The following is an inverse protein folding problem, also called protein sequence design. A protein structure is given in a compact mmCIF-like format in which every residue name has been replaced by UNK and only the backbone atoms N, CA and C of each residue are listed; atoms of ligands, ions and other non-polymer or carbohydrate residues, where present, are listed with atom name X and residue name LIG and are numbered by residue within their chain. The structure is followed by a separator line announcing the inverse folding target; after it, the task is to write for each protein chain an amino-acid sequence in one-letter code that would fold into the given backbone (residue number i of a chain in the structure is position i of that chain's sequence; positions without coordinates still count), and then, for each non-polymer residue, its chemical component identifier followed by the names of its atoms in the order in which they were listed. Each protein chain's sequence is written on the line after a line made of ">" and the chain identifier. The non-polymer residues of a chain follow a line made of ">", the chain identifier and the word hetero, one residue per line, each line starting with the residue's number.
data_IF_660320152635
#
_entry.id   IF_660320152635
#
_cell.length_a   1.000
_cell.length_b   1.000
_cell.length_c   1.000
_cell.angle_alpha   90.00
_cell.angle_beta   90.00
_cell.angle_gamma   90.00
#
_symmetry.space_group_name_H-M   'P 1'
#
loop_
_entity.id
_entity.type
_entity.pdbx_description
1 polymer ?
#
# COMPACT_ATOMS: atom_id res chain seq x y z
N UNK A 1 28.46 2.90 -3.70
CA UNK A 1 27.55 2.18 -4.85
C UNK A 1 25.88 3.53 -4.30
N UNK A 2 25.90 4.47 -5.21
CA UNK A 2 25.57 6.29 -5.00
C UNK A 2 23.78 5.00 -5.01
N UNK A 3 22.66 5.48 -3.43
CA UNK A 3 21.75 5.84 -3.45
C UNK A 3 21.27 7.13 -3.71
N UNK A 4 20.25 6.84 -4.21
CA UNK A 4 19.12 8.03 -5.33
C UNK A 4 18.62 8.86 -3.83
N UNK A 5 19.09 9.62 -2.99
CA UNK A 5 18.07 10.73 -2.28
C UNK A 5 17.42 11.26 -3.02
N UNK A 6 16.32 11.45 -2.55
CA UNK A 6 15.09 12.37 -3.08
C UNK A 6 14.72 12.76 -1.87
N UNK A 7 15.45 13.85 -1.46
CA UNK A 7 14.94 14.71 -0.62
C UNK A 7 14.69 16.36 -1.64
N UNK A 8 13.35 16.88 -0.74
CA UNK A 8 12.97 18.12 -0.55
C UNK A 8 13.54 18.99 -1.73
N UNK A 9 12.67 19.53 -2.03
CA UNK A 9 12.71 20.89 -2.30
C UNK A 9 14.03 21.87 -3.12
N UNK A 10 14.64 21.23 -4.52
CA UNK A 10 15.41 22.37 -5.37
C UNK A 10 14.78 21.82 -6.89
N UNK A 11 14.43 22.85 -7.12
CA UNK A 11 14.21 23.68 -8.29
C UNK A 11 14.89 22.79 -9.52
N UNK A 12 14.50 21.62 -10.01
CA UNK A 12 15.18 20.98 -11.35
C UNK A 12 15.31 21.99 -12.81
N UNK A 13 16.08 22.40 -12.76
CA UNK A 13 16.59 23.18 -14.11
C UNK A 13 17.63 21.96 -14.76
N UNK A 14 16.95 21.27 -15.11
CA UNK A 14 17.92 19.84 -15.97
C UNK A 14 16.91 19.65 -16.77
N UNK A 15 17.08 19.50 -17.98
CA UNK A 15 16.01 18.91 -19.21
C UNK A 15 16.86 17.64 -19.70
N UNK A 16 15.74 17.13 -19.27
CA UNK A 16 15.92 15.00 -19.74
C UNK A 16 16.28 15.27 -20.96
N UNK A 17 17.91 15.07 -21.25
CA UNK A 17 17.96 14.76 -22.74
C UNK A 17 18.05 13.43 -22.40
N UNK A 18 17.29 12.71 -23.24
CA UNK A 18 17.62 11.30 -24.00
C UNK A 18 19.07 11.35 -23.38
N UNK A 19 19.53 10.09 -23.09
CA UNK A 19 21.31 9.14 -23.38
C UNK A 19 21.32 9.02 -24.92
N UNK A 20 21.52 9.99 -26.11
CA UNK A 20 22.36 9.13 -27.07
C UNK A 20 23.11 8.31 -27.12
N UNK A 21 23.15 6.96 -27.56
CA UNK A 21 23.83 5.97 -27.23
C UNK A 21 23.68 5.23 -26.00
N UNK A 22 23.02 4.15 -25.93
CA UNK A 22 22.76 3.28 -25.23
C UNK A 22 23.68 2.34 -26.23
N UNK A 23 24.92 1.51 -25.47
CA UNK A 23 25.98 0.11 -25.94
C UNK A 23 25.22 -0.76 -26.53
N UNK A 24 25.36 -1.16 -27.77
CA UNK A 24 24.21 -2.53 -28.56
C UNK A 24 24.63 -3.84 -27.74
N UNK A 25 24.99 -3.78 -26.89
CA UNK A 25 25.40 -5.17 -26.04
C UNK A 25 24.37 -5.68 -25.02
N UNK A 26 23.27 -4.50 -24.76
CA UNK A 26 22.37 -4.75 -24.32
C UNK A 26 20.97 -5.44 -24.74
N UNK A 27 21.03 -5.51 -26.49
CA UNK A 27 19.84 -5.66 -27.33
C UNK A 27 19.99 -7.52 -27.20
N UNK A 28 19.11 -7.97 -26.31
CA UNK A 28 19.50 -9.13 -25.86
C UNK A 28 18.27 -9.59 -26.48
N UNK A 29 17.70 -9.61 -28.23
CA UNK A 29 17.09 -10.35 -28.86
C UNK A 29 15.19 -9.98 -28.88
N UNK A 30 14.87 -9.68 -30.12
CA UNK A 30 13.51 -9.73 -30.19
C UNK A 30 13.08 -11.13 -30.35
N UNK A 31 12.66 -11.36 -29.20
CA UNK A 31 11.83 -13.26 -29.63
C UNK A 31 10.48 -13.14 -30.07
N UNK A 32 10.47 -13.82 -31.10
CA UNK A 32 9.05 -14.16 -31.56
C UNK A 32 8.30 -14.91 -30.35
N UNK A 33 6.83 -14.42 -29.54
CA UNK A 33 6.44 -14.53 -28.63
C UNK A 33 5.33 -15.45 -29.39
N UNK A 34 5.56 -16.74 -29.55
CA UNK A 34 4.08 -18.09 -29.42
C UNK A 34 3.81 -17.84 -27.89
N UNK A 35 2.59 -18.20 -27.37
CA UNK A 35 1.86 -18.01 -26.23
C UNK A 35 3.09 -19.29 -25.37
N UNK A 36 3.47 -18.18 -24.42
CA UNK A 36 4.81 -19.29 -23.70
C UNK A 36 3.33 -19.52 -22.84
N UNK A 37 2.80 -20.72 -22.62
CA UNK A 37 2.40 -20.78 -20.91
C UNK A 37 3.40 -20.64 -20.09
N UNK A 38 2.29 -20.43 -18.91
CA UNK A 38 3.04 -20.01 -17.76
C UNK A 38 4.04 -21.03 -17.66
N UNK A 39 5.55 -20.82 -17.29
CA UNK A 39 6.13 -21.54 -16.41
C UNK A 39 6.14 -21.67 -14.63
N UNK A 40 4.56 -22.83 -14.80
CA UNK A 40 4.78 -23.31 -13.69
C UNK A 40 6.02 -24.43 -13.24
N UNK A 41 6.54 -23.11 -12.54
CA UNK A 41 8.02 -24.07 -11.94
C UNK A 41 7.54 -25.17 -10.91
N UNK A 42 7.40 -26.47 -10.92
CA UNK A 42 7.27 -27.05 -10.00
C UNK A 42 5.67 -27.25 -9.54
N UNK A 43 5.37 -29.36 -9.69
CA UNK A 43 4.34 -29.61 -9.14
C UNK A 43 3.56 -28.53 -7.73
N UNK A 44 4.07 -27.83 -7.76
CA UNK A 44 3.04 -27.16 -6.34
C UNK A 44 1.41 -26.64 -6.60
N UNK A 45 0.84 -27.67 -5.82
CA UNK A 45 -0.73 -27.36 -5.26
C UNK A 45 -0.57 -26.02 -3.99
N UNK A 46 -1.64 -25.76 -4.58
CA UNK A 46 -2.52 -24.29 -3.59
C UNK A 46 -3.48 -25.16 -3.15
N UNK A 47 -3.49 -25.52 -1.65
CA UNK A 47 -4.35 -26.15 -0.74
C UNK A 47 -4.58 -25.56 0.82
N UNK A 48 -5.07 -25.62 1.45
CA UNK A 48 -5.21 -25.25 2.94
C UNK A 48 -4.24 -25.48 3.67
N UNK A 49 -3.93 -26.55 3.43
CA UNK A 49 -2.80 -27.17 4.20
C UNK A 49 -1.19 -26.47 4.47
N UNK A 50 -1.14 -26.16 3.25
CA UNK A 50 0.21 -24.72 2.55
C UNK A 50 -0.12 -23.52 2.90
N UNK A 51 -1.26 -22.96 3.51
CA UNK A 51 -0.85 -21.77 3.19
C UNK A 51 -0.01 -20.94 3.44
N UNK A 52 0.37 -21.74 4.73
CA UNK A 52 1.55 -21.13 6.03
C UNK A 52 2.96 -21.00 5.04
N UNK A 53 2.92 -21.04 3.66
CA UNK A 53 3.60 -20.69 2.49
C UNK A 53 3.33 -19.83 1.04
N UNK A 54 2.23 -20.57 0.93
CA UNK A 54 1.62 -20.24 -0.04
C UNK A 54 -0.29 -19.22 0.10
N UNK A 55 -0.35 -18.19 0.70
CA UNK A 55 -1.48 -17.50 0.70
C UNK A 55 -2.17 -17.26 -0.31
N UNK A 56 -2.97 -17.44 -0.42
CA UNK A 56 -4.70 -17.27 -1.82
C UNK A 56 -5.36 -16.74 -1.37
N UNK A 57 -6.42 -16.45 -2.11
CA UNK A 57 -8.03 -15.82 -1.95
C UNK A 57 -8.45 -16.87 -1.14
N UNK A 58 -8.57 -18.54 -1.52
CA UNK A 58 -8.70 -19.23 -0.13
C UNK A 58 -8.30 -19.43 0.76
N UNK A 59 -6.94 -19.28 1.18
CA UNK A 59 -6.22 -19.13 2.41
C UNK A 59 -6.88 -18.02 3.52
N UNK A 60 -7.31 -16.96 2.72
CA UNK A 60 -7.69 -15.54 3.58
C UNK A 60 -9.39 -15.83 4.06
N UNK A 61 -10.23 -16.18 2.56
CA UNK A 61 -11.52 -16.82 3.14
C UNK A 61 -11.04 -17.61 4.40
N UNK A 62 -10.80 -18.81 4.31
CA UNK A 62 -10.85 -19.45 5.93
C UNK A 62 -10.32 -19.19 7.21
N UNK A 63 -8.77 -18.38 6.59
CA UNK A 63 -8.34 -17.28 8.14
C UNK A 63 -9.26 -16.51 8.67
N UNK A 64 -10.31 -15.47 7.84
CA UNK A 64 -11.55 -15.05 7.94
C UNK A 64 -12.78 -14.67 7.92
N UNK A 65 -12.97 -16.38 7.89
CA UNK A 65 -14.48 -16.05 7.54
C UNK A 65 -15.33 -15.63 6.50
N UNK A 66 -14.16 -15.20 4.97
CA UNK A 66 -14.99 -14.47 3.85
C UNK A 66 -16.16 -15.05 3.34
N UNK A 67 -17.11 -15.03 3.26
CA UNK A 67 -17.61 -15.55 2.40
C UNK A 67 -17.21 -15.85 0.81
N UNK A 68 -17.79 -17.24 0.64
CA UNK A 68 -17.44 -17.26 -1.12
C UNK A 68 -18.26 -16.61 -1.92
N UNK A 69 -19.45 -15.86 -1.62
CA UNK A 69 -19.74 -15.43 -2.54
C UNK A 69 -20.64 -14.06 -2.04
N UNK A 70 -20.47 -12.91 -2.61
CA UNK A 70 -20.55 -11.78 -1.96
C UNK A 70 -22.14 -11.53 -2.76
N UNK A 71 -22.99 -11.31 -2.09
CA UNK A 71 -24.68 -10.30 -2.46
C UNK A 71 -23.74 -9.34 -3.16
N UNK A 72 -23.69 -8.69 -4.52
CA UNK A 72 -24.18 -7.31 -5.02
C UNK A 72 -24.71 -6.43 -4.07
N UNK A 73 -24.29 -5.52 -3.77
CA UNK A 73 -25.37 -4.28 -3.18
C UNK A 73 -24.71 -3.50 -4.25
N UNK A 74 -26.05 -3.12 -4.67
CA UNK A 74 -26.00 -1.88 -6.02
C UNK A 74 -25.36 -0.90 -5.67
N UNK A 75 -25.42 -0.26 -4.57
CA UNK A 75 -25.06 1.04 -3.64
C UNK A 75 -23.68 0.58 -3.04
N UNK A 76 -22.78 -0.46 -3.13
CA UNK A 76 -21.88 -0.70 -2.70
C UNK A 76 -19.93 -0.40 -3.73
N UNK A 77 -19.50 0.14 -3.21
CA UNK A 77 -18.07 1.03 -4.20
C UNK A 77 -16.89 0.55 -3.56
N UNK A 78 -15.97 0.06 -4.33
CA UNK A 78 -14.64 -0.50 -3.83
C UNK A 78 -13.63 0.15 -4.63
N UNK A 79 -12.84 1.51 -4.11
CA UNK A 79 -12.04 1.51 -5.20
C UNK A 79 -10.31 1.88 -3.97
N UNK A 80 -9.30 1.58 -5.30
CA UNK A 80 -8.03 1.30 -4.65
C UNK A 80 -6.83 2.57 -5.24
N UNK A 81 -6.84 3.69 -4.49
CA UNK A 81 -5.49 4.35 -4.87
C UNK A 81 -4.36 3.97 -5.31
N UNK A 82 -3.98 4.36 -6.41
CA UNK A 82 -2.46 3.88 -7.30
C UNK A 82 -1.87 5.19 -7.66
N UNK A 83 -0.41 5.07 -7.59
CA UNK A 83 0.06 6.44 -7.91
C UNK A 83 0.56 5.87 -9.59
N UNK A 84 0.47 7.15 -9.81
CA UNK A 84 0.50 7.29 -11.63
C UNK A 84 1.31 6.83 -12.68
N UNK A 85 2.69 6.23 -11.95
CA UNK A 85 3.42 5.02 -12.81
C UNK A 85 3.28 3.55 -12.12
N UNK A 86 2.55 3.59 -11.16
CA UNK A 86 1.63 2.10 -10.79
C UNK A 86 0.70 1.60 -11.15
N UNK A 87 0.78 0.29 -12.18
CA UNK A 87 0.11 -0.06 -13.12
C UNK A 87 0.04 -1.92 -12.89
N UNK A 88 -1.38 -2.15 -13.19
CA UNK A 88 -1.56 -3.62 -13.08
C UNK A 88 -1.30 -4.09 -14.79
N UNK A 89 -1.18 -5.10 -15.00
CA UNK A 89 -1.06 -6.15 -16.10
C UNK A 89 -2.37 -7.17 -16.14
N UNK A 90 -3.30 -6.82 -17.52
CA UNK A 90 -4.42 -7.76 -17.79
C UNK A 90 -3.95 -9.28 -17.85
N UNK A 91 -2.61 -9.29 -18.14
CA UNK A 91 -1.91 -10.57 -18.66
C UNK A 91 -1.64 -11.08 -17.29
N UNK A 92 -1.25 -10.46 -16.09
CA UNK A 92 -1.16 -11.16 -14.55
C UNK A 92 -2.35 -11.10 -13.80
N UNK A 93 -3.34 -10.78 -14.10
CA UNK A 93 -4.69 -10.46 -13.63
C UNK A 93 -5.30 -12.20 -14.16
N UNK A 94 -5.74 -12.47 -15.38
CA UNK A 94 -5.95 -13.19 -16.14
C UNK A 94 -5.39 -14.39 -15.27
N UNK A 95 -4.10 -14.73 -15.46
CA UNK A 95 -2.91 -15.33 -15.09
C UNK A 95 -3.34 -16.47 -13.55
N UNK A 96 -3.44 -14.97 -13.03
CA UNK A 96 -4.15 -15.05 -11.37
C UNK A 96 -5.91 -15.88 -11.39
N UNK A 97 -6.26 -15.32 -12.13
CA UNK A 97 -7.66 -15.26 -11.57
C UNK A 97 -8.13 -16.63 -12.68
N UNK A 98 -7.38 -17.08 -13.78
CA UNK A 98 -7.29 -18.48 -13.75
C UNK A 98 -6.89 -19.71 -12.89
N UNK A 99 -6.18 -19.27 -12.24
CA UNK A 99 -5.84 -20.23 -11.21
C UNK A 99 -6.87 -19.86 -9.72
N UNK A 100 -7.04 -19.14 -9.40
CA UNK A 100 -7.93 -18.57 -7.97
C UNK A 100 -9.29 -18.27 -7.96
N UNK A 101 -9.49 -17.82 -9.15
CA UNK A 101 -11.06 -17.20 -9.52
C UNK A 101 -11.48 -17.12 -11.28
N UNK A 102 -11.79 -18.57 -11.54
CA UNK A 102 -11.74 -18.60 -13.05
C UNK A 102 -12.87 -17.39 -13.59
N UNK A 103 -14.06 -17.53 -12.89
CA UNK A 103 -15.23 -16.26 -13.37
C UNK A 103 -14.81 -14.97 -13.10
N UNK A 104 -13.46 -14.54 -12.92
CA UNK A 104 -12.93 -13.12 -12.99
C UNK A 104 -12.23 -13.11 -14.03
N UNK A 105 -12.14 -13.90 -14.81
CA UNK A 105 -10.68 -13.82 -15.89
C UNK A 105 -11.83 -13.20 -16.98
N UNK A 106 -11.04 -11.64 -17.54
CA UNK A 106 -11.11 -10.82 -18.40
C UNK A 106 -11.90 -9.91 -17.74
N UNK A 107 -12.31 -9.88 -16.41
CA UNK A 107 -12.72 -8.89 -15.80
C UNK A 107 -11.60 -8.25 -15.24
N UNK A 108 -11.67 -6.50 -14.91
CA UNK A 108 -10.95 -5.41 -15.10
C UNK A 108 -11.48 -4.37 -13.77
N UNK A 109 -10.66 -3.61 -13.33
CA UNK A 109 -10.69 -2.85 -12.49
C UNK A 109 -10.89 -1.37 -13.48
N UNK A 110 -12.24 -0.72 -12.78
CA UNK A 110 -12.87 0.56 -13.63
C UNK A 110 -11.60 2.06 -13.30
N UNK A 111 -11.11 2.07 -14.44
CA UNK A 111 -9.85 3.18 -14.29
C UNK A 111 -11.04 4.88 -13.94
N UNK A 112 -10.29 5.25 -13.02
CA UNK A 112 -10.76 6.70 -12.59
C UNK A 112 -9.41 7.48 -13.06
N UNK A 113 -8.98 8.10 -14.08
CA UNK A 113 -8.13 8.99 -14.53
C UNK A 113 -8.44 10.36 -13.21
N UNK A 114 -7.10 10.64 -12.46
CA UNK A 114 -7.24 12.03 -11.87
C UNK A 114 -5.75 12.71 -11.95
N UNK A 115 -6.13 14.13 -12.77
CA UNK A 115 -4.65 14.64 -12.60
C UNK A 115 -4.06 14.10 -14.10
N UNK A 116 -4.58 13.52 -14.63
CA UNK A 116 -3.46 12.68 -16.01
C UNK A 116 -3.37 11.20 -15.65
N UNK A 117 -3.68 10.84 -14.08
CA UNK A 117 -3.27 9.41 -14.28
C UNK A 117 -4.15 8.50 -15.74
N UNK A 118 -3.12 7.44 -15.82
CA UNK A 118 -3.16 6.50 -16.75
C UNK A 118 -3.09 5.32 -16.53
N UNK A 119 -3.21 4.93 -16.92
CA UNK A 119 -3.05 2.94 -17.39
C UNK A 119 -1.93 3.01 -18.51
N UNK A 120 -0.98 2.06 -17.93
CA UNK A 120 0.56 1.35 -18.96
C UNK A 120 1.29 0.59 -18.66
N UNK A 121 1.01 -0.46 -19.69
CA UNK A 121 1.82 -1.27 -20.09
C UNK A 121 3.02 -1.86 -20.63
N UNK A 122 3.65 -0.28 -20.73
CA UNK A 122 4.64 -0.21 -21.65
C UNK A 122 6.30 -0.11 -20.85
N UNK A 123 6.05 0.00 -19.66
CA UNK A 123 7.38 -0.27 -18.73
C UNK A 123 7.00 -1.53 -17.45
N UNK A 124 7.54 -2.62 -17.87
CA UNK A 124 7.01 -3.64 -17.36
C UNK A 124 8.11 -3.80 -16.39
N UNK A 125 7.91 -4.04 -15.26
CA UNK A 125 8.55 -4.25 -14.06
C UNK A 125 8.34 -5.12 -12.35
N UNK A 126 8.76 -5.89 -11.66
CA UNK A 126 8.25 -5.63 -10.27
C UNK A 126 8.45 -4.32 -9.75
N UNK A 127 8.85 -3.48 -10.05
CA UNK A 127 8.93 -1.87 -9.23
C UNK A 127 7.52 -1.35 -9.85
N UNK A 128 7.02 -1.54 -10.64
CA UNK A 128 5.98 -1.05 -11.54
C UNK A 128 4.82 -1.86 -10.85
N UNK A 129 5.07 -2.97 -11.26
CA UNK A 129 3.27 -3.58 -11.50
C UNK A 129 3.25 -4.30 -9.98
N UNK A 130 3.88 -4.77 -9.66
CA UNK A 130 3.81 -5.85 -8.07
C UNK A 130 2.58 -4.94 -6.75
N UNK A 131 2.43 -3.45 -6.90
CA UNK A 131 1.63 -3.33 -6.18
C UNK A 131 0.25 -3.38 -6.47
N UNK A 132 -0.04 -3.36 -7.74
CA UNK A 132 -1.19 -2.59 -8.21
C UNK A 132 -1.77 -4.27 -8.89
N UNK A 133 -0.77 -5.09 -9.51
CA UNK A 133 -1.25 -6.54 -9.62
C UNK A 133 -2.08 -7.10 -8.08
N UNK A 134 -0.78 -6.89 -7.08
CA UNK A 134 -1.26 -7.69 -5.81
C UNK A 134 -2.87 -7.06 -5.70
N UNK A 135 -2.30 -5.82 -5.16
CA UNK A 135 -3.67 -5.03 -4.92
C UNK A 135 -5.41 -5.45 -5.62
N UNK A 136 -5.37 -5.42 -7.20
CA UNK A 136 -6.77 -5.62 -8.29
C UNK A 136 -6.54 -7.37 -8.00
N UNK A 137 -5.32 -8.24 -7.86
CA UNK A 137 -5.93 -9.62 -7.68
C UNK A 137 -6.18 -10.17 -6.82
N UNK A 138 -6.00 -9.83 -5.56
CA UNK A 138 -7.04 -10.26 -4.16
C UNK A 138 -8.03 -9.52 -3.88
N UNK A 139 -8.25 -8.25 -4.27
CA UNK A 139 -9.50 -7.11 -3.90
C UNK A 139 -10.83 -7.82 -5.16
N UNK A 140 -10.01 -8.07 -6.32
CA UNK A 140 -11.05 -8.91 -7.34
C UNK A 140 -11.83 -10.18 -7.07
N UNK A 141 -10.29 -10.87 -7.16
CA UNK A 141 -10.87 -12.70 -6.86
C UNK A 141 -11.75 -12.09 -5.45
N UNK A 142 -11.55 -11.81 -4.31
CA UNK A 142 -12.42 -12.16 -2.87
C UNK A 142 -13.81 -11.08 -3.08
N UNK A 143 -13.99 -10.21 -3.91
CA UNK A 143 -15.57 -9.44 -4.28
C UNK A 143 -16.06 -9.65 -4.87
N UNK A 144 -15.80 -10.74 -6.41
CA UNK A 144 -16.37 -10.79 -7.38
C UNK A 144 -17.85 -10.95 -7.28
N UNK A 145 -18.56 -10.72 -8.23
CA UNK A 145 -18.76 -10.39 -9.28
C UNK A 145 -18.53 -8.03 -8.55
N UNK A 146 -18.47 -8.09 -7.81
CA UNK A 146 -18.24 -6.57 -7.38
C UNK A 146 -17.03 -5.38 -8.47
N UNK A 147 -17.33 -4.58 -9.11
CA UNK A 147 -16.42 -3.89 -9.73
C UNK A 147 -15.34 -3.36 -8.57
N UNK A 148 -13.99 -2.88 -8.97
CA UNK A 148 -13.00 -2.44 -8.31
C UNK A 148 -12.86 -0.99 -8.84
N UNK A 149 -12.79 -0.06 -8.37
CA UNK A 149 -12.44 1.29 -9.28
C UNK A 149 -10.62 1.51 -8.81
N UNK A 150 -9.99 1.46 -9.76
CA UNK A 150 -8.74 2.12 -9.93
C UNK A 150 -8.95 3.82 -9.82
N UNK A 151 -7.97 4.00 -8.63
CA UNK A 151 -8.50 5.81 -8.51
C UNK A 151 -6.40 6.12 -8.75
N UNK A 152 -6.08 6.17 -10.20
CA UNK A 152 -5.03 6.57 -10.97
C UNK A 152 -4.76 8.24 -10.77
N UNK A 153 -3.97 8.39 -9.76
CA UNK A 153 -4.08 9.86 -9.81
C UNK A 153 -2.53 10.02 -9.75
N UNK A 154 -2.28 11.56 -10.69
CA UNK A 154 -0.74 12.16 -11.03
C UNK A 154 -0.55 11.66 -12.79
N UNK A 155 0.52 12.11 -13.36
CA UNK A 155 0.81 12.29 -14.26
C UNK A 155 2.19 11.35 -15.01
N UNK A 156 2.79 11.15 -16.03
CA UNK A 156 3.71 10.68 -16.48
C UNK A 156 5.24 11.31 -15.65
N UNK A 157 5.08 12.38 -15.42
CA UNK A 157 6.01 13.49 -15.28
C UNK A 157 5.84 13.84 -13.72
N UNK A 158 4.84 13.44 -13.66
CA UNK A 158 4.47 14.26 -11.70
C UNK A 158 4.06 12.86 -11.22
N UNK A 159 4.53 12.40 -9.83
CA UNK A 159 4.02 11.42 -9.09
C UNK A 159 2.46 11.55 -8.70
N UNK A 160 1.81 11.31 -8.50
CA UNK A 160 0.27 11.55 -7.86
C UNK A 160 0.98 11.59 -6.14
N UNK A 161 -0.05 12.53 -5.50
CA UNK A 161 0.08 12.16 -4.28
C UNK A 161 -1.56 12.04 -3.85
N UNK A 162 -1.30 11.41 -2.63
CA UNK A 162 -2.79 11.24 -1.82
C UNK A 162 -3.67 12.34 -1.89
N UNK A 163 -2.98 14.06 -1.60
CA UNK A 163 -3.53 14.86 -1.47
C UNK A 163 -4.49 15.57 -3.26
N UNK A 164 -3.95 14.73 -4.03
CA UNK A 164 -4.12 14.45 -5.39
C UNK A 164 -5.35 13.92 -5.38
N UNK A 165 -5.71 13.05 -4.99
CA UNK A 165 -6.82 12.11 -4.71
C UNK A 165 -7.96 12.91 -3.94
N UNK A 166 -7.24 13.40 -2.66
CA UNK A 166 -8.35 14.07 -1.62
C UNK A 166 -9.63 15.57 -2.62
N UNK A 167 -8.55 16.17 -3.45
CA UNK A 167 -9.05 16.89 -3.87
C UNK A 167 -9.83 17.13 -5.26
N UNK A 168 -9.44 15.46 -5.73
CA UNK A 168 -10.55 15.28 -6.70
C UNK A 168 -12.13 14.69 -6.03
N UNK A 169 -11.82 13.99 -4.71
CA UNK A 169 -13.26 14.04 -3.89
C UNK A 169 -13.64 15.60 -3.87
N UNK A 170 -13.04 16.58 -3.17
CA UNK A 170 -13.71 17.88 -2.73
C UNK A 170 -12.77 18.69 -3.36
N UNK A 171 -13.74 19.61 -3.89
CA UNK A 171 -13.29 20.94 -4.64
C UNK A 171 -12.67 21.70 -3.52
N UNK A 172 -12.83 21.46 -2.34
CA UNK A 172 -12.16 22.94 -1.46
C UNK A 172 -11.09 22.35 -1.52
N UNK A 173 -10.48 21.46 -1.63
CA UNK A 173 -8.99 21.54 -1.29
C UNK A 173 -8.01 21.59 -2.57
N UNK A 174 -8.67 22.25 -3.50
CA UNK A 174 -7.94 22.18 -4.62
C UNK A 174 -6.82 23.28 -4.86
N UNK A 175 -6.81 24.41 -4.19
CA UNK A 175 -5.38 24.89 -3.78
C UNK A 175 -4.17 24.42 -3.15
N UNK A 176 -3.54 24.45 -3.86
CA UNK A 176 -2.28 23.64 -3.26
C UNK A 176 -1.46 24.16 -1.92
N UNK A 177 -1.87 22.92 -1.08
CA UNK A 177 -1.80 23.55 0.19
C UNK A 177 -0.16 23.28 0.94
N UNK A 178 0.94 22.85 -0.17
CA UNK A 178 2.04 22.67 -0.01
C UNK A 178 2.69 22.66 -1.64
N UNK A 179 3.00 23.79 -2.35
CA UNK A 179 3.43 24.04 -3.74
C UNK A 179 5.11 23.14 -4.40
N UNK A 180 5.37 22.84 -3.05
CA UNK A 180 6.49 21.86 -3.24
C UNK A 180 6.24 20.44 -2.60
N UNK A 181 4.99 19.81 -2.32
CA UNK A 181 4.82 18.85 -2.35
C UNK A 181 3.92 18.08 -3.65
N UNK A 182 2.70 19.40 -3.69
CA UNK A 182 1.43 18.92 -4.57
C UNK A 182 1.78 18.93 -5.86
N UNK A 183 1.29 18.24 -6.79
CA UNK A 183 1.52 18.19 -7.87
C UNK A 183 1.07 19.63 -9.26
N UNK A 184 2.10 20.42 -9.73
CA UNK A 184 1.88 21.32 -10.35
C UNK A 184 0.54 21.00 -11.95
N UNK A 185 -0.70 21.36 -11.99
CA UNK A 185 -1.28 21.72 -12.88
C UNK A 185 -1.71 22.83 -13.73
N UNK A 186 -1.64 22.76 -14.84
CA UNK A 186 -1.49 21.94 -15.91
C UNK A 186 0.01 21.76 -15.74
N UNK A 187 0.59 20.84 -16.50
CA UNK A 187 1.97 19.91 -16.62
C UNK A 187 2.72 21.10 -17.40
N UNK A 188 4.18 21.79 -16.59
CA UNK A 188 5.13 21.95 -17.49
C UNK A 188 5.48 21.35 -18.42
N UNK A 189 5.49 19.79 -18.77
CA UNK A 189 5.76 19.29 -19.72
C UNK A 189 4.33 19.31 -20.82
N UNK A 190 4.95 19.56 -22.42
CA UNK A 190 4.48 19.66 -22.96
C UNK A 190 3.56 18.62 -23.67
N UNK A 191 3.82 16.79 -23.36
CA UNK A 191 3.25 15.82 -23.00
C UNK A 191 2.37 15.34 -22.00
N UNK A 192 2.57 16.95 -21.12
CA UNK A 192 1.86 15.89 -20.17
C UNK A 192 0.56 16.48 -19.51
N UNK A 193 -0.14 16.53 -18.64
CA UNK A 193 -1.49 16.67 -18.71
C UNK A 193 -1.25 18.29 -18.23
N UNK A 194 -2.80 18.61 -19.69
CA UNK A 194 -2.38 20.04 -20.10
C UNK A 194 -3.59 20.60 -19.39
N UNK A 195 -4.44 19.98 -18.32
CA UNK A 195 -5.95 20.30 -17.99
C UNK A 195 -5.23 21.07 -16.65
N UNK A 196 -6.59 21.71 -15.89
CA UNK A 196 -6.27 21.98 -14.81
C UNK A 196 -6.47 21.02 -13.50
N UNK A 197 -6.03 21.08 -12.30
CA UNK A 197 -6.46 20.10 -11.43
C UNK A 197 -8.18 19.14 -11.67
N UNK A 198 -8.09 18.15 -11.27
CA UNK A 198 -9.10 17.46 -11.01
C UNK A 198 -9.57 17.41 -9.67
N UNK A 199 -10.65 18.79 -9.55
CA UNK A 199 -11.24 19.19 -8.26
C UNK A 199 -12.08 18.96 -7.81
N UNK A 200 -12.89 17.94 -7.06
CA UNK A 200 -14.45 17.91 -6.76
C UNK A 200 -15.05 17.01 -8.23
N UNK A 201 -14.17 16.64 -8.73
CA UNK A 201 -14.68 15.88 -10.15
C UNK A 201 -14.72 14.46 -10.21
N UNK A 202 -14.46 13.74 -9.14
CA UNK A 202 -14.93 12.49 -8.49
C UNK A 202 -15.67 12.30 -7.22
N UNK A 203 -16.26 11.02 -7.64
CA UNK A 203 -17.59 10.69 -6.15
C UNK A 203 -16.16 9.67 -5.68
N UNK A 204 -15.65 9.48 -3.95
CA UNK A 204 -15.33 8.58 -3.78
C UNK A 204 -16.32 7.07 -3.30
N UNK A 205 -15.63 6.01 -3.40
CA UNK A 205 -16.33 5.14 -2.87
C UNK A 205 -16.70 4.52 -1.87
N UNK A 206 -17.44 3.78 -1.29
CA UNK A 206 -18.09 3.37 0.40
C UNK A 206 -16.59 3.22 0.59
N UNK A 207 -16.22 2.14 0.17
CA UNK A 207 -14.40 2.00 0.66
C UNK A 207 -13.20 2.71 -0.19
N UNK A 208 -12.59 3.18 0.49
CA UNK A 208 -11.46 2.99 0.02
C UNK A 208 -10.01 2.73 0.58
N UNK A 209 -9.36 2.08 -0.34
CA UNK A 209 -7.97 1.31 -0.04
C UNK A 209 -6.99 2.15 -0.30
N UNK A 210 -5.82 2.46 1.04
CA UNK A 210 -4.70 2.83 0.62
C UNK A 210 -3.36 1.85 0.80
N UNK A 211 -2.37 1.42 0.14
CA UNK A 211 -1.62 0.71 0.28
C UNK A 211 -0.10 1.70 -0.04
N UNK A 212 -0.47 2.96 0.14
CA UNK A 212 0.98 3.80 0.29
C UNK A 212 0.69 4.70 1.84
N UNK A 213 2.03 4.47 2.31
CA UNK A 213 2.23 5.10 3.77
C UNK A 213 3.47 5.70 3.26
N UNK A 214 3.92 6.91 4.02
CA UNK A 214 5.15 8.05 4.12
C UNK A 214 5.61 8.48 5.69
N UNK A 215 6.50 8.64 6.15
CA UNK A 215 7.09 8.92 7.55
C UNK A 215 6.00 10.54 7.78
N UNK A 216 5.47 10.58 8.87
CA UNK A 216 5.11 11.66 9.96
C UNK A 216 6.28 12.78 9.52
N UNK A 217 7.32 12.56 9.78
CA UNK A 217 8.38 13.52 9.66
C UNK A 217 8.66 14.41 8.08
N UNK A 218 8.37 13.48 7.45
CA UNK A 218 8.24 13.78 5.47
C UNK A 218 7.45 15.32 5.62
N UNK A 219 6.93 15.58 6.40
CA UNK A 219 5.73 16.46 6.03
C UNK A 219 4.86 17.63 6.96
N UNK A 220 5.07 18.90 6.39
CA UNK A 220 5.03 20.06 7.20
C UNK A 220 3.22 19.02 8.40
N UNK A 221 3.18 19.51 9.79
CA UNK A 221 2.18 18.98 10.56
C UNK A 221 0.62 19.96 10.35
N UNK A 222 0.93 21.22 9.57
CA UNK A 222 -0.05 21.16 8.75
C UNK A 222 -0.77 20.84 7.54
N UNK A 223 -0.02 20.13 7.00
CA UNK A 223 -0.67 19.30 5.66
C UNK A 223 -1.24 18.43 6.23
N UNK A 224 -0.56 17.48 7.10
CA UNK A 224 -1.34 16.02 7.77
C UNK A 224 -2.47 16.41 8.56
N UNK A 225 -2.55 17.43 9.07
CA UNK A 225 -3.83 17.94 9.56
C UNK A 225 -4.88 17.92 8.59
N UNK A 226 -4.76 18.64 8.05
CA UNK A 226 -5.81 19.55 6.92
C UNK A 226 -6.00 17.58 6.10
N UNK A 227 -4.92 17.04 5.88
CA UNK A 227 -5.28 15.33 5.02
C UNK A 227 -6.08 14.71 6.03
N UNK A 228 -5.94 14.85 7.08
CA UNK A 228 -6.10 13.84 8.45
C UNK A 228 -8.03 14.64 8.39
N UNK A 229 -8.21 15.36 8.53
CA UNK A 229 -9.79 16.02 8.90
C UNK A 229 -10.30 15.69 7.25
N UNK A 230 -9.73 15.68 5.93
CA UNK A 230 -10.66 15.38 4.84
C UNK A 230 -10.80 13.87 4.73
N UNK A 231 -10.39 13.39 5.85
CA UNK A 231 -10.39 11.39 5.75
C UNK A 231 -11.72 11.74 6.84
N UNK A 232 -11.42 12.43 7.99
CA UNK A 232 -13.05 12.74 8.53
C UNK A 232 -14.03 12.81 7.89
N UNK A 233 -14.23 13.98 6.87
CA UNK A 233 -14.51 14.12 6.28
C UNK A 233 -15.96 13.27 4.94
N UNK A 234 -14.89 12.61 5.04
CA UNK A 234 -14.97 11.25 4.01
C UNK A 234 -16.09 10.29 4.94
N UNK A 235 -15.24 9.83 6.67
CA UNK A 235 -16.09 9.50 7.05
C UNK A 235 -17.39 9.90 7.64
N UNK A 236 -17.32 11.02 7.88
CA UNK A 236 -19.26 11.79 8.18
C UNK A 236 -19.97 11.73 6.83
N UNK A 237 -19.32 11.09 5.75
CA UNK A 237 -19.98 10.96 4.51
C UNK A 237 -20.47 9.35 4.31
N UNK A 238 -20.32 8.36 5.03
CA UNK A 238 -20.14 7.07 5.51
C UNK A 238 -19.37 6.57 4.30
N UNK A 239 -17.99 7.04 4.17
CA UNK A 239 -16.82 6.33 3.48
C UNK A 239 -15.92 6.06 4.34
N UNK A 240 -15.60 4.39 4.51
CA UNK A 240 -14.72 3.65 5.20
C UNK A 240 -13.35 4.08 4.22
N UNK A 241 -12.24 4.89 4.89
CA UNK A 241 -10.92 4.94 4.32
C UNK A 241 -9.84 3.98 5.05
N UNK A 242 -9.52 3.03 4.15
CA UNK A 242 -8.44 2.35 4.98
C UNK A 242 -7.50 1.94 4.66
N UNK A 243 -6.14 1.74 5.50
CA UNK A 243 -4.94 2.22 4.82
C UNK A 243 -3.97 1.53 5.87
N UNK A 244 -2.96 0.55 5.32
CA UNK A 244 -1.75 -0.22 5.71
C UNK A 244 -0.84 0.50 6.37
N UNK A 245 -0.39 -0.33 7.42
CA UNK A 245 0.86 0.32 8.67
C UNK A 245 1.89 0.65 8.22
N UNK A 246 2.62 0.54 7.51
CA UNK A 246 3.91 0.02 7.11
C UNK A 246 4.40 -1.61 6.77
N UNK A 247 5.54 -1.28 6.35
CA UNK A 247 6.21 -2.73 6.27
C UNK A 247 7.45 -3.01 7.14
N UNK A 248 8.07 -1.96 8.03
CA UNK A 248 9.29 -2.09 8.63
C UNK A 248 8.95 -1.79 10.24
N UNK A 249 7.91 -2.65 10.73
CA UNK A 249 7.81 -2.31 12.04
C UNK A 249 7.63 -0.67 12.53
N UNK A 250 8.36 -0.13 13.70
CA UNK A 250 8.39 1.09 14.06
C UNK A 250 9.06 1.81 13.74
N UNK A 251 9.87 1.22 12.32
CA UNK A 251 10.78 2.44 11.81
C UNK A 251 9.95 2.99 10.50
N UNK A 252 8.63 2.98 10.31
CA UNK A 252 8.32 3.30 9.00
C UNK A 252 8.55 3.20 7.90
N UNK A 253 8.65 4.20 6.72
CA UNK A 253 8.68 3.64 5.24
C UNK A 253 10.19 4.21 5.42
N UNK A 254 10.85 2.89 4.65
CA UNK A 254 12.18 3.31 4.48
C UNK A 254 13.34 2.16 5.38
N UNK A 255 12.41 1.91 6.52
CA UNK A 255 13.11 1.27 7.58
C UNK A 255 13.79 2.11 8.37
N UNK A 256 13.56 3.31 8.40
CA UNK A 256 14.47 4.72 8.70
C UNK A 256 13.78 5.32 9.93
N UNK A 257 14.16 4.79 11.20
CA UNK A 257 13.83 5.89 12.36
C UNK A 257 14.31 7.29 12.48
N UNK A 258 13.91 7.68 13.54
CA UNK A 258 14.57 9.24 13.83
C UNK A 258 15.75 9.70 14.57
N UNK A 259 16.53 10.67 14.21
CA UNK A 259 17.43 11.10 15.24
C UNK A 259 16.64 11.74 16.36
N UNK A 260 17.54 11.07 16.92
CA UNK A 260 16.91 11.91 18.51
C UNK A 260 17.13 13.17 19.41
N UNK A 261 18.13 13.67 18.26
CA UNK A 261 18.28 15.25 18.62
C UNK A 261 18.09 16.17 17.78
N UNK A 262 17.82 15.64 16.04
CA UNK A 262 16.83 16.37 15.26
C UNK A 262 15.50 16.27 14.92
N UNK A 263 15.22 15.31 15.46
CA UNK A 263 13.51 14.43 15.07
C UNK A 263 13.75 14.11 13.39
N UNK A 264 14.72 14.59 12.63
CA UNK A 264 14.57 13.81 11.05
C UNK A 264 15.04 12.75 10.57
N UNK A 265 14.70 12.06 9.99
CA UNK A 265 14.40 10.71 9.48
C UNK A 265 16.44 10.76 9.16
N UNK A 266 17.24 9.62 9.90
CA UNK A 266 18.38 8.99 9.96
C UNK A 266 18.39 8.38 9.04
N UNK A 267 17.68 8.40 7.79
CA UNK A 267 18.32 7.55 6.27
C UNK A 267 18.06 5.83 6.18
N UNK A 268 17.46 5.35 5.50
CA UNK A 268 17.20 4.07 5.15
C UNK A 268 18.05 2.70 5.89
N UNK A 269 16.97 1.84 6.36
CA UNK A 269 17.71 0.85 7.23
C UNK A 269 18.49 1.26 8.76
N UNK A 270 18.05 2.33 9.08
CA UNK A 270 18.65 2.81 10.41
C UNK A 270 19.13 1.79 11.02
N UNK A 271 19.75 1.25 12.00
CA UNK A 271 20.05 0.42 13.27
C UNK A 271 19.72 0.98 14.62
N UNK A 272 19.65 2.21 14.69
CA UNK A 272 19.31 2.89 15.91
C UNK A 272 18.40 4.48 15.78
N UNK A 273 17.89 5.18 16.80
CA UNK A 273 17.06 5.91 16.95
C UNK A 273 15.92 6.21 17.77
N UNK A 274 14.88 7.23 17.18
CA UNK A 274 13.64 6.99 17.58
C UNK A 274 12.37 6.54 16.35
N UNK A 275 11.25 6.03 17.06
CA UNK A 275 10.34 5.23 16.04
C UNK A 275 9.70 6.46 14.88
N UNK A 276 9.25 5.87 14.06
CA UNK A 276 9.07 6.63 13.09
C UNK A 276 7.55 6.60 12.45
N UNK A 277 6.43 6.79 13.30
CA UNK A 277 5.25 6.81 12.60
C UNK A 277 4.86 7.27 11.60
N UNK A 278 3.76 6.29 10.20
CA UNK A 278 3.60 6.86 9.58
C UNK A 278 1.88 7.14 8.97
N UNK A 279 2.38 8.15 7.80
CA UNK A 279 1.07 8.43 7.43
C UNK A 279 0.51 7.72 6.10
N UNK A 280 -1.08 7.78 5.66
CA UNK A 280 -2.19 8.10 6.49
C UNK A 280 -2.71 7.26 7.98
N UNK A 281 -1.89 5.84 8.27
CA UNK A 281 -2.20 5.30 9.38
C UNK A 281 -2.01 5.72 10.18
N UNK A 282 -1.66 6.80 10.86
CA UNK A 282 -1.58 7.52 12.02
C UNK A 282 -2.78 8.25 11.94
N UNK A 283 -3.66 8.88 11.32
CA UNK A 283 -4.73 9.42 11.25
C UNK A 283 -5.54 8.95 11.83
N UNK A 284 -6.63 9.70 12.74
CA UNK A 284 -7.52 8.65 13.97
C UNK A 284 -8.61 8.83 12.72
N UNK A 285 -8.91 9.30 11.51
CA UNK A 285 -10.02 8.84 10.82
C UNK A 285 -9.80 8.05 9.31
N UNK A 286 -8.67 6.96 9.99
CA UNK A 286 -9.00 5.98 8.84
C UNK A 286 -8.72 4.52 9.61
N UNK A 287 -8.97 3.22 8.88
CA UNK A 287 -8.97 2.40 9.75
C UNK A 287 -7.73 1.99 9.46
N UNK A 288 -6.50 1.98 10.21
CA UNK A 288 -5.00 1.32 10.17
C UNK A 288 -5.09 -0.03 10.35
N UNK A 289 -4.30 -1.19 8.93
CA UNK A 289 -4.21 -2.43 9.42
C UNK A 289 -2.75 -2.60 9.36
N UNK A 290 -2.20 -3.27 10.47
CA UNK A 290 -1.02 -4.50 9.90
C UNK A 290 -0.91 -5.64 9.40
N UNK A 291 -0.21 -6.24 10.18
CA UNK A 291 0.42 -7.58 9.03
C UNK A 291 0.88 -8.45 10.69
N UNK A 292 -0.57 -9.68 10.29
CA UNK A 292 -0.05 -10.67 10.78
C UNK A 292 0.55 -12.05 9.89
N UNK A 293 1.12 -13.26 9.94
CA UNK A 293 0.96 -14.44 9.49
C UNK A 293 0.91 -15.64 10.27
N UNK A 294 0.26 -16.90 9.18
CA UNK A 294 0.42 -18.00 9.46
C UNK A 294 2.40 -18.31 10.17
N UNK A 295 1.95 -19.34 11.01
CA UNK A 295 3.57 -19.24 11.78
C UNK A 295 4.11 -20.59 10.80
N UNK A 296 5.49 -20.81 11.21
CA UNK A 296 6.18 -22.14 10.04
C UNK A 296 5.50 -23.43 10.71
N UNK A 297 5.22 -24.43 9.23
CA UNK A 297 4.22 -25.41 9.70
C UNK A 297 3.24 -25.22 10.08
N UNK A 298 2.42 -23.90 10.48
CA UNK A 298 1.28 -24.10 10.77
C UNK A 298 -0.19 -24.26 9.79
N UNK A 299 -0.73 -23.90 10.55
CA UNK A 299 -2.54 -24.40 9.58
C UNK A 299 -3.31 -22.76 9.68
N UNK A 300 -4.39 -22.88 8.29
CA UNK A 300 -5.73 -21.52 8.58
C UNK A 300 -6.04 -21.95 10.35
N UNK A 301 -6.13 -22.78 10.75
CA UNK A 301 -7.07 -23.04 12.21
C UNK A 301 -6.34 -22.98 13.30
N UNK A 302 -4.87 -22.52 13.09
CA UNK A 302 -3.93 -21.82 14.14
C UNK A 302 -3.49 -20.27 14.57
N UNK A 303 -3.35 -19.92 15.39
CA UNK A 303 -3.31 -18.56 15.76
C UNK A 303 -2.08 -17.83 15.01
N UNK A 304 -2.74 -16.46 14.41
CA UNK A 304 -1.73 -16.05 13.69
C UNK A 304 -0.61 -15.71 14.66
N UNK A 305 0.66 -14.93 14.06
CA UNK A 305 1.41 -14.18 14.65
C UNK A 305 1.67 -13.01 13.98
N UNK A 306 2.70 -11.74 14.91
CA UNK A 306 3.03 -10.63 14.33
C UNK A 306 3.82 -11.39 13.04
N UNK A 307 3.89 -10.70 12.08
CA UNK A 307 4.36 -10.37 10.58
C UNK A 307 5.69 -10.06 10.56
N UNK A 308 6.65 -11.30 10.50
CA UNK A 308 8.41 -10.83 10.50
C UNK A 308 8.97 -11.85 9.33
N UNK A 309 8.98 -11.08 8.29
CA UNK A 309 9.97 -10.92 7.10
C UNK A 309 11.51 -11.26 7.61
N UNK A 310 12.68 -12.04 7.47
CA UNK A 310 13.89 -11.59 7.26
C UNK A 310 15.04 -12.24 6.56
N UNK A 311 15.73 -11.70 5.72
CA UNK A 311 16.43 -12.26 4.54
C UNK A 311 17.77 -11.71 4.58
N UNK A 312 18.61 -12.28 4.02
CA UNK A 312 20.18 -11.60 4.23
C UNK A 312 20.54 -10.22 3.97
N UNK A 313 19.42 -9.31 2.75
CA UNK A 313 19.44 -7.99 2.03
C UNK A 313 17.73 -7.67 2.62
N UNK A 314 17.30 -8.21 3.00
CA UNK A 314 16.20 -7.65 3.39
C UNK A 314 15.37 -7.85 5.07
N UNK A 315 15.00 -6.96 6.10
CA UNK A 315 14.15 -7.03 6.99
C UNK A 315 12.64 -5.96 6.96
N UNK A 316 11.58 -6.76 7.15
CA UNK A 316 10.44 -6.43 6.95
C UNK A 316 9.35 -7.09 8.05
N UNK A 317 8.24 -5.76 8.74
CA UNK A 317 7.69 -6.59 9.83
C UNK A 317 6.30 -5.58 9.41
N UNK A 318 5.05 -5.93 10.23
CA UNK A 318 4.32 -5.37 10.50
C UNK A 318 4.47 -3.78 11.07
N UNK A 319 4.24 -2.83 10.42
CA UNK A 319 4.32 -1.49 11.14
C UNK A 319 3.51 -1.26 11.92
N UNK A 320 3.83 -0.12 12.87
CA UNK A 320 2.82 0.02 13.87
C UNK A 320 3.43 0.54 15.22
N UNK A 321 3.15 1.39 16.35
CA UNK A 321 4.01 2.40 16.97
C UNK A 321 2.84 3.42 17.27
N UNK A 322 3.04 4.72 17.92
CA UNK A 322 2.46 5.93 18.11
C UNK A 322 3.05 7.07 17.22
N UNK A 323 1.76 7.81 16.84
CA UNK A 323 1.82 8.86 16.30
C UNK A 323 2.59 10.35 17.25
N UNK A 324 3.53 10.68 16.61
CA UNK A 324 4.33 11.88 17.17
C UNK A 324 3.44 13.50 16.75
N UNK A 325 2.12 13.26 16.04
CA UNK A 325 1.59 14.36 15.21
C UNK A 325 0.15 14.28 15.90
N UNK A 326 -0.40 13.16 15.80
CA UNK A 326 -2.26 12.83 16.60
C UNK A 326 -2.24 12.51 17.67
N UNK A 327 -2.33 13.26 18.65
CA UNK A 327 -2.67 12.64 19.92
C UNK A 327 -3.98 11.34 19.71
N UNK A 328 -3.76 10.64 21.04
CA UNK A 328 -4.30 9.30 20.96
C UNK A 328 -5.77 9.76 21.20
N UNK A 329 -7.11 9.24 20.26
CA UNK A 329 -8.39 9.46 19.97
C UNK A 329 -8.65 8.91 21.36
N UNK A 330 -10.13 10.00 21.83
CA UNK A 330 -10.57 8.90 22.78
C UNK A 330 -11.32 7.45 22.66
N UNK A 331 -11.93 7.54 21.68
CA UNK A 331 -12.09 5.56 21.15
C UNK A 331 -11.27 5.11 21.79
N UNK A 332 -9.97 5.33 21.43
CA UNK A 332 -8.34 4.48 21.94
C UNK A 332 -7.77 4.30 22.63
N UNK A 333 -8.08 5.66 23.64
CA UNK A 333 -7.10 5.75 25.18
C UNK A 333 -7.35 4.71 25.90
N UNK A 334 -8.28 4.21 26.31
CA UNK A 334 -8.65 3.01 27.10
C UNK A 334 -7.58 1.79 26.95
N UNK A 335 -7.81 1.40 25.48
CA UNK A 335 -6.88 0.14 24.98
C UNK A 335 -5.35 0.79 25.08
N UNK A 336 -5.20 1.75 24.41
CA UNK A 336 -3.42 2.50 25.15
C UNK A 336 -3.31 2.26 26.45
N UNK A 337 -3.59 2.46 27.56
CA UNK A 337 -3.50 2.49 28.49
C UNK A 337 -3.69 1.03 29.25
N UNK A 338 -4.39 0.46 28.42
CA UNK A 338 -4.20 -1.15 28.78
C UNK A 338 -3.07 -1.64 28.89
N UNK A 339 -3.06 -1.06 27.53
CA UNK A 339 -1.77 -2.00 26.80
C UNK A 339 0.02 -1.28 27.62
N UNK A 340 -0.28 -0.59 27.55
CA UNK A 340 1.01 0.51 27.87
C UNK A 340 1.05 -0.22 29.44
N UNK A 341 -0.03 -0.44 30.37
CA UNK A 341 -0.04 -0.65 31.73
C UNK A 341 0.24 -2.25 32.16
N UNK A 342 0.09 -3.31 30.52
CA UNK A 342 0.12 -4.57 30.96
C UNK A 342 1.73 -4.86 31.72
N UNK A 343 1.73 -5.55 32.83
CA UNK A 343 3.38 -5.38 32.82
C UNK A 343 3.94 -6.56 32.33
N UNK A 344 3.82 -7.24 31.52
CA UNK A 344 4.59 -8.05 30.18
C UNK A 344 4.98 -7.15 29.49
N UNK A 345 4.43 -6.16 29.15
CA UNK A 345 4.33 -4.97 27.93
C UNK A 345 5.66 -4.36 28.59
N UNK A 346 5.35 -3.45 29.95
CA UNK A 346 5.86 -2.76 30.40
C UNK A 346 7.10 -2.69 30.62
N UNK A 347 6.96 -4.39 30.85
CA UNK A 347 9.22 -4.48 31.47
C UNK A 347 9.88 -4.57 30.09
N UNK A 348 9.09 -4.65 28.51
CA UNK A 348 9.47 -4.72 27.14
C UNK A 348 9.65 -3.14 26.87
N UNK A 349 8.79 -2.48 27.45
CA UNK A 349 9.20 -1.35 27.20
C UNK A 349 9.38 0.08 27.80
N UNK A 350 10.19 -0.65 28.38
CA UNK A 350 11.10 -0.13 29.83
C UNK A 350 12.84 0.27 29.28
N UNK A 351 13.04 -0.59 27.85
CA UNK A 351 14.37 -0.34 26.93
C UNK A 351 14.18 0.61 26.32
N UNK A 352 12.68 0.81 25.87
CA UNK A 352 12.29 1.84 24.20
C UNK A 352 11.83 3.06 25.21
N UNK A 353 12.21 3.75 26.41
CA UNK A 353 11.47 4.61 26.97
C UNK A 353 12.15 5.67 26.59
N UNK A 354 11.25 6.77 26.21
CA UNK A 354 12.00 8.08 24.87
C UNK A 354 11.85 7.77 23.42
N UNK A 355 11.37 6.26 23.18
CA UNK A 355 12.21 6.14 21.50
C UNK A 355 10.62 6.25 20.99
N UNK A 356 9.53 6.55 21.90
CA UNK A 356 8.21 6.77 21.26
C UNK A 356 7.22 7.78 21.75
N UNK A 357 6.22 8.46 21.14
CA UNK A 357 5.11 9.23 22.01
C UNK A 357 3.90 8.40 22.42
N UNK A 358 3.73 8.50 23.92
CA UNK A 358 3.01 7.22 24.31
C UNK A 358 1.67 7.68 24.36
N UNK A 359 1.36 9.39 24.46
CA UNK A 359 0.04 9.90 24.34
C UNK A 359 -0.22 9.97 22.88
N UNK A 360 0.67 9.31 21.77
CA UNK A 360 -0.12 9.70 20.19
C UNK A 360 -1.32 8.30 20.18
N UNK A 361 -1.58 8.73 18.62
CA UNK A 361 -2.36 7.71 17.98
C UNK A 361 -1.85 6.54 17.57
N UNK A 362 -2.54 5.15 18.38
CA UNK A 362 -1.84 3.96 18.67
C UNK A 362 -1.96 3.57 17.28
N UNK A 363 -1.02 2.49 16.52
CA UNK A 363 -1.48 2.10 15.26
C UNK A 363 -0.66 0.60 15.48
N UNK A 364 -1.55 -0.52 14.72
CA UNK A 364 -2.31 -0.01 13.62
C UNK A 364 -3.58 -0.60 14.64
N UNK A 365 -4.79 -0.66 14.13
CA UNK A 365 -6.23 -0.97 14.61
C UNK A 365 -6.81 -2.33 14.45
N UNK A 366 -6.39 -3.08 13.54
CA UNK A 366 -6.56 -4.32 13.33
C UNK A 366 -5.42 -4.73 12.23
N UNK A 367 -5.48 -6.07 12.43
CA UNK A 367 -4.62 -6.83 11.18
C UNK A 367 -5.33 -7.73 10.72
N UNK A 368 -4.07 -8.43 9.59
CA UNK A 368 -4.16 -9.52 8.36
C UNK A 368 -2.57 -9.62 7.87
N UNK A 369 -3.17 -10.86 7.26
CA UNK A 369 -1.83 -11.61 7.07
C UNK A 369 -1.35 -10.81 6.10
N UNK A 370 0.07 -10.99 6.24
CA UNK A 370 0.58 -9.93 5.71
C UNK A 370 1.71 -10.63 5.23
N UNK A 371 2.44 -12.06 5.62
CA UNK A 371 3.19 -13.09 4.78
C UNK A 371 2.77 -13.55 3.33
N UNK A 372 3.40 -13.92 2.43
CA UNK A 372 3.49 -15.21 1.40
C UNK A 372 2.15 -14.95 0.75
N UNK A 373 1.92 -14.04 0.01
CA UNK A 373 1.03 -13.88 -0.72
C UNK A 373 1.62 -14.31 -2.38
N UNK A 374 0.58 -15.50 -2.84
CA UNK A 374 0.83 -15.88 -4.19
C UNK A 374 -0.03 -14.67 -4.87
N UNK A 375 1.69 -14.12 -6.12
CA UNK A 375 0.72 -13.17 -6.95
C UNK A 375 1.48 -13.57 -8.50
N UNK A 376 0.48 -13.10 -9.67
CA UNK A 376 1.34 -13.05 -10.81
C UNK A 376 1.73 -11.53 -10.78
N UNK A 377 3.08 -11.48 -11.55
CA UNK A 377 4.19 -10.73 -11.58
C UNK A 377 4.96 -10.54 -12.69
N UNK A 378 4.25 -9.85 -13.87
CA UNK A 378 5.31 -9.59 -15.06
C UNK A 378 5.15 -11.07 -15.70
N UNK A 379 4.27 -11.86 -15.44
CA UNK A 379 4.54 -13.09 -16.51
C UNK A 379 4.68 -14.15 -15.37
N UNK A 380 5.09 -14.15 -14.21
CA UNK A 380 5.69 -14.85 -13.27
C UNK A 380 4.35 -14.99 -12.05
N UNK A 381 4.39 -16.31 -11.60
CA UNK A 381 3.72 -16.85 -10.14
C UNK A 381 4.68 -16.64 -9.24
N UNK A 382 4.36 -15.43 -8.43
CA UNK A 382 5.29 -15.69 -7.13
C UNK A 382 4.86 -15.12 -5.82
N UNK A 383 5.93 -15.44 -4.83
CA UNK A 383 5.27 -14.89 -3.52
C UNK A 383 6.21 -13.63 -3.18
N UNK A 384 4.97 -12.81 -2.57
CA UNK A 384 5.41 -11.48 -1.97
C UNK A 384 5.82 -11.85 -0.73
N UNK A 385 6.55 -11.63 0.00
CA UNK A 385 7.11 -11.58 1.60
C UNK A 385 7.40 -13.36 1.89
N UNK A 386 7.91 -14.18 0.48
CA UNK A 386 7.75 -15.40 0.82
C UNK A 386 9.56 -16.01 1.36
N UNK A 387 9.82 -17.03 1.04
CA UNK A 387 11.41 -17.61 1.18
C UNK A 387 11.89 -17.33 0.49
N UNK A 388 13.34 -17.25 0.35
CA UNK A 388 14.47 -16.51 -0.45
C UNK A 388 14.72 -17.07 -1.53
N UNK A 389 14.26 -18.27 -1.85
CA UNK A 389 14.45 -19.17 -3.08
C UNK A 389 13.27 -18.35 -4.22
N UNK A 390 12.54 -17.35 -4.07
CA UNK A 390 12.12 -16.99 -5.31
C UNK A 390 12.96 -15.47 -4.92
N UNK A 391 13.11 -14.75 -6.44
CA UNK A 391 14.22 -13.38 -6.30
C UNK A 391 12.52 -12.44 -5.55
N UNK A 392 13.46 -11.87 -4.62
CA UNK A 392 12.85 -10.58 -3.96
C UNK A 392 13.15 -9.41 -4.18
N UNK A 393 12.96 -8.49 -4.68
CA UNK A 393 13.22 -7.11 -4.87
C UNK A 393 12.63 -5.99 -3.96
N UNK A 394 13.19 -5.39 -3.33
CA UNK A 394 13.01 -4.09 -2.44
C UNK A 394 11.43 -3.66 -3.05
N UNK A 395 10.72 -2.67 -2.69
CA UNK A 395 9.93 -2.15 -2.89
C UNK A 395 8.92 -1.39 -1.63
N UNK A 396 9.33 0.05 -1.24
CA UNK A 396 8.75 0.57 -0.19
C UNK A 396 7.60 0.85 -0.36
N UNK A 397 6.34 0.19 0.25
CA UNK A 397 4.74 0.26 0.26
C UNK A 397 4.40 -0.44 1.81
N UNK A 398 3.33 0.03 1.75
CA UNK A 398 3.28 -0.15 3.39
C UNK A 398 1.85 -0.98 2.87
N UNK A 399 1.96 -2.21 2.08
CA UNK A 399 0.94 -3.29 1.84
C UNK A 399 0.36 -3.76 2.80
N UNK A 400 -1.27 -3.86 2.60
CA UNK A 400 -2.36 -4.78 3.02
C UNK A 400 -3.59 -3.80 4.18
N UNK A 401 -4.46 -3.28 3.49
CA UNK A 401 -5.65 -2.61 4.15
C UNK A 401 -6.90 -2.83 3.38
N UNK A 402 -7.04 -4.04 3.10
CA UNK A 402 -8.55 -4.50 2.83
C UNK A 402 -9.21 -5.99 2.92
N UNK A 403 -9.91 -6.71 4.09
CA UNK A 403 -10.08 -7.44 4.29
C UNK A 403 -11.30 -7.48 4.99
N UNK A 404 -12.05 -6.73 6.07
CA UNK A 404 -13.15 -6.66 6.68
C UNK A 404 -13.89 -5.87 6.74
N UNK A 405 -13.99 -4.85 5.89
CA UNK A 405 -14.77 -3.67 5.98
C UNK A 405 -15.51 -3.74 4.83
N UNK A 406 -15.62 -5.12 3.76
CA UNK A 406 -16.63 -5.02 2.80
C UNK A 406 -17.91 -6.10 2.79
N UNK A 407 -17.55 -6.40 3.57
CA UNK A 407 -18.33 -8.26 3.39
C UNK A 407 -19.80 -8.16 4.27
N UNK A 408 -19.29 -7.27 5.93
CA UNK A 408 -20.67 -6.74 6.23
C UNK A 408 -21.23 -5.95 5.71
N UNK A 409 -22.37 -5.94 4.41
CA UNK A 409 -23.33 -5.21 4.07
C UNK A 409 -24.34 -4.71 5.14
N UNK A 410 -23.85 -4.50 6.28
CA UNK A 410 -24.40 -3.51 7.62
C UNK A 410 -23.62 -2.43 7.77
N UNK A 411 -23.38 -1.17 7.51
CA UNK A 411 -22.90 -0.26 8.43
C UNK A 411 -22.64 -0.55 10.16
N UNK A 412 -21.78 -0.36 10.74
CA UNK A 412 -21.75 -0.64 12.17
C UNK A 412 -22.60 0.19 12.62
#
# INVERSE_FOLDING_TARGET
>A
MPTVYLGIGTRIRQRWNQPDHLDDRLVGARGDFSPRSLYKRSNTTFTLDNCHRYITPDCLRELYNIPSTSAIHPNNSFGIFQVSWASWLPKDLDSFFGIFSPKSVDFRPIMKSINGGYWQDELQGTYVNAEADLDFEYSMALTYPQSVINYQVGEKWQTGTLNGLIAAFDGSCCDAWNSSIDGVYPSPSDDGYQKAHDCGTVRPTNVVSISYAWNEVSFPKAYLRRQCLEFLKLGLQGVSVISASADCGPAGTGCSCLDPSTGQALGPLSTYGNFNPVVPASCPYVTSVGGTQIRANGSVYDSEVVFRHSSATHISSSGGGFSNLFDAPEYQKDAIDHYLQRPDINERLQNLTGKFNPLGRGVPDVSSNAANFVAAINGQLMTVFGPPHQRQFLLLFSRRSTMRAYMSGRNP
#
